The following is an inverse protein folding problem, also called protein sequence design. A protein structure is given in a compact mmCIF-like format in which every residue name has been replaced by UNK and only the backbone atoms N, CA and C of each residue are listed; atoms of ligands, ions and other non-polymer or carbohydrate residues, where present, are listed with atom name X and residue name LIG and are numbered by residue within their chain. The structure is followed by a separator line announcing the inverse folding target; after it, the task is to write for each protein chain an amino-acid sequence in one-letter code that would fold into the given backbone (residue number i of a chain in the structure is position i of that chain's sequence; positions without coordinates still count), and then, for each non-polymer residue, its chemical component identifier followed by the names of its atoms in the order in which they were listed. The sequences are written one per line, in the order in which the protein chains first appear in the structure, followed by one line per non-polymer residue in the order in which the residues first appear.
data_IF_333401644414
#
_entry.id   IF_333401644414
#
_cell.length_a   1.000
_cell.length_b   1.000
_cell.length_c   1.000
_cell.angle_alpha   90.00
_cell.angle_beta   90.00
_cell.angle_gamma   90.00
#
_symmetry.space_group_name_H-M   'P 1'
#
loop_
_entity.id
_entity.type
_entity.pdbx_description
1 polymer ?
#
# COMPACT_ATOMS: atom_id res chain seq x y z
N UNK A 1 6.42 12.50 -15.62
CA UNK A 1 5.21 11.51 -14.95
C UNK A 1 4.28 12.61 -14.87
N UNK A 2 2.98 12.15 -15.43
CA UNK A 2 1.98 13.36 -14.99
C UNK A 2 1.25 13.20 -13.19
N UNK A 3 0.77 14.51 -12.91
CA UNK A 3 0.72 14.07 -11.46
C UNK A 3 -0.67 13.67 -11.46
N UNK A 4 -1.35 13.69 -10.45
CA UNK A 4 -3.06 13.70 -10.06
C UNK A 4 -3.56 14.49 -10.10
N UNK A 5 -3.22 15.97 -9.88
CA UNK A 5 -3.32 17.23 -10.42
C UNK A 5 -3.87 17.38 -11.64
N UNK A 6 -2.80 16.95 -12.39
CA UNK A 6 -2.73 16.96 -13.90
C UNK A 6 -3.51 16.17 -14.46
N UNK A 7 -3.58 14.97 -14.32
CA UNK A 7 -4.77 13.69 -14.70
C UNK A 7 -6.32 14.28 -14.32
N UNK A 8 -6.75 15.03 -12.99
CA UNK A 8 -7.42 15.67 -12.72
C UNK A 8 -8.09 16.23 -13.95
N UNK A 9 -6.97 17.35 -14.33
CA UNK A 9 -7.11 18.55 -14.74
C UNK A 9 -7.07 18.33 -16.29
N UNK A 10 -6.76 17.31 -16.66
CA UNK A 10 -6.80 16.80 -18.01
C UNK A 10 -8.14 15.87 -18.63
N UNK A 11 -8.82 15.18 -17.44
CA UNK A 11 -9.64 14.74 -17.42
C UNK A 11 -11.12 15.63 -17.35
N UNK A 12 -10.83 17.04 -16.83
CA UNK A 12 -11.89 17.80 -16.78
C UNK A 12 -11.46 19.01 -18.19
N UNK A 13 -10.39 19.03 -18.44
CA UNK A 13 -10.80 20.29 -19.84
C UNK A 13 -11.01 18.85 -21.19
N UNK A 14 -10.80 17.81 -21.03
CA UNK A 14 -11.02 16.98 -22.22
C UNK A 14 -12.78 16.78 -22.51
N UNK A 15 -13.45 16.88 -20.88
CA UNK A 15 -14.55 16.80 -20.90
C UNK A 15 -15.26 18.32 -21.04
N UNK A 16 -14.82 19.24 -21.31
CA UNK A 16 -15.20 21.03 -21.61
C UNK A 16 -14.95 21.83 -20.68
N UNK A 17 -15.09 21.22 -19.19
CA UNK A 17 -15.84 21.77 -18.53
C UNK A 17 -14.76 22.85 -17.61
N UNK A 18 -15.65 23.61 -16.66
CA UNK A 18 -14.89 24.80 -16.00
C UNK A 18 -14.65 23.95 -14.69
N UNK A 19 -13.75 24.73 -13.88
CA UNK A 19 -13.33 24.40 -12.13
C UNK A 19 -14.59 24.35 -11.68
N UNK A 20 -15.60 25.44 -11.62
CA UNK A 20 -16.88 25.47 -11.14
C UNK A 20 -17.58 24.65 -11.16
N UNK A 21 -18.08 23.78 -12.72
CA UNK A 21 -18.75 22.87 -13.41
C UNK A 21 -18.23 21.73 -12.74
N UNK A 22 -16.98 21.10 -12.60
CA UNK A 22 -16.55 19.66 -11.81
C UNK A 22 -16.38 19.99 -10.49
N UNK A 23 -16.56 20.85 -9.67
CA UNK A 23 -16.95 21.50 -8.58
C UNK A 23 -18.27 21.23 -7.96
N UNK A 24 -19.64 21.47 -9.24
CA UNK A 24 -20.65 21.14 -8.86
C UNK A 24 -21.30 19.95 -8.65
N UNK A 25 -20.84 18.89 -10.19
CA UNK A 25 -20.72 17.74 -10.35
C UNK A 25 -20.34 17.15 -9.00
N UNK A 26 -19.08 17.33 -8.26
CA UNK A 26 -18.41 16.71 -7.26
C UNK A 26 -19.01 17.14 -5.95
N UNK A 27 -19.94 18.06 -5.57
CA UNK A 27 -20.67 18.58 -4.63
C UNK A 27 -19.64 19.07 -3.77
N UNK A 28 -18.30 19.90 -4.28
CA UNK A 28 -17.88 20.64 -3.23
C UNK A 28 -17.28 21.91 -4.19
N UNK A 29 -16.06 23.04 -3.33
CA UNK A 29 -15.96 24.56 -3.95
C UNK A 29 -14.81 24.07 -5.09
N UNK A 30 -15.03 25.27 -5.96
CA UNK A 30 -14.36 25.42 -7.02
C UNK A 30 -12.57 25.50 -6.50
N UNK A 31 -12.64 26.14 -5.15
CA UNK A 31 -11.30 26.52 -4.73
C UNK A 31 -10.51 25.21 -4.25
N UNK A 32 -11.33 23.69 -4.18
CA UNK A 32 -10.72 22.53 -3.63
C UNK A 32 -10.47 22.08 -4.99
N UNK A 33 -11.22 22.19 -6.19
CA UNK A 33 -10.88 21.73 -7.79
C UNK A 33 -9.37 22.08 -8.06
N UNK A 34 -9.05 23.79 -7.92
CA UNK A 34 -8.30 24.39 -7.95
C UNK A 34 -6.79 23.98 -6.98
N UNK A 35 -7.19 23.72 -5.83
CA UNK A 35 -6.05 23.33 -5.12
C UNK A 35 -5.87 21.51 -5.53
N UNK A 36 -6.18 20.60 -5.77
CA UNK A 36 -5.91 19.90 -6.51
C UNK A 36 -5.06 19.92 -7.91
N UNK A 37 -5.85 20.66 -8.51
CA UNK A 37 -5.16 20.77 -10.01
C UNK A 37 -3.63 21.01 -10.40
N UNK A 38 -3.16 22.17 -9.03
CA UNK A 38 -2.11 22.58 -8.58
C UNK A 38 -1.67 21.93 -7.40
N UNK A 39 -1.61 20.65 -7.34
CA UNK A 39 -1.46 19.55 -6.52
C UNK A 39 -0.56 19.96 -4.94
N UNK A 40 -1.52 21.14 -4.57
CA UNK A 40 -1.56 22.07 -3.17
C UNK A 40 -2.14 20.86 -2.34
N UNK A 41 -2.74 20.05 -2.80
CA UNK A 41 -3.78 19.29 -1.81
C UNK A 41 -3.96 18.01 -2.95
N UNK A 42 -4.32 16.99 -2.21
CA UNK A 42 -5.12 15.37 -2.96
C UNK A 42 -6.07 14.90 -2.54
N UNK A 43 -7.26 15.24 -3.48
CA UNK A 43 -8.38 14.17 -2.92
C UNK A 43 -8.14 13.22 -2.60
N UNK A 44 -9.43 12.75 -1.54
CA UNK A 44 -9.60 11.29 -1.03
C UNK A 44 -9.66 10.49 -1.99
N UNK A 45 -9.70 8.98 -1.70
CA UNK A 45 -9.89 8.12 -2.30
C UNK A 45 -11.36 7.56 -2.65
N UNK A 46 -12.34 8.26 -2.13
CA UNK A 46 -13.59 7.95 -2.51
C UNK A 46 -13.55 9.59 -3.37
N UNK A 47 -13.35 10.54 -3.34
CA UNK A 47 -13.43 11.38 -4.17
C UNK A 47 -13.00 10.62 -5.73
N UNK A 48 -11.79 10.27 -5.37
CA UNK A 48 -11.11 10.09 -6.63
C UNK A 48 -11.80 8.95 -7.27
N UNK A 49 -12.13 8.22 -6.75
CA UNK A 49 -13.54 7.08 -6.86
C UNK A 49 -14.96 7.68 -7.78
N UNK A 50 -14.94 8.48 -7.11
CA UNK A 50 -16.54 9.32 -7.47
C UNK A 50 -15.92 10.05 -9.44
N UNK A 51 -14.36 10.69 -9.28
CA UNK A 51 -14.17 10.90 -10.67
C UNK A 51 -14.13 10.03 -11.53
N UNK A 52 -13.68 8.92 -11.04
CA UNK A 52 -13.18 7.76 -12.20
C UNK A 52 -14.57 7.16 -12.65
N UNK A 53 -15.75 6.84 -11.98
CA UNK A 53 -16.66 6.45 -11.97
C UNK A 53 -17.47 7.43 -12.67
N UNK A 54 -17.98 8.85 -12.33
CA UNK A 54 -18.57 9.74 -13.44
C UNK A 54 -18.34 10.34 -14.86
N UNK A 55 -16.45 10.03 -14.97
CA UNK A 55 -15.82 10.06 -16.09
C UNK A 55 -15.40 9.33 -16.82
N UNK A 56 -16.04 7.97 -16.29
CA UNK A 56 -15.70 6.97 -17.09
C UNK A 56 -14.19 6.62 -17.25
N UNK A 57 -13.44 6.53 -16.54
CA UNK A 57 -11.97 6.35 -16.58
C UNK A 57 -11.47 5.74 -15.89
N UNK A 58 -10.47 4.99 -15.86
CA UNK A 58 -9.92 3.96 -14.92
C UNK A 58 -9.06 4.41 -13.64
N UNK A 59 -10.05 4.05 -12.99
CA UNK A 59 -9.92 4.14 -11.17
C UNK A 59 -7.82 4.11 -10.75
N UNK A 60 -7.75 3.05 -11.39
CA UNK A 60 -5.29 2.96 -11.75
C UNK A 60 -5.02 3.99 -12.26
N UNK A 61 -5.91 4.86 -13.33
CA UNK A 61 -5.13 5.98 -14.44
C UNK A 61 -5.04 6.82 -13.49
N UNK A 62 -5.95 6.65 -12.18
CA UNK A 62 -5.48 8.15 -11.29
C UNK A 62 -5.02 7.96 -9.99
N UNK A 63 -4.67 6.47 -9.82
CA UNK A 63 -4.23 6.88 -8.74
C UNK A 63 -2.68 5.77 -8.39
N UNK A 64 -2.19 4.91 -9.19
CA UNK A 64 -1.56 4.18 -10.04
C UNK A 64 0.21 4.93 -9.74
N UNK A 65 0.13 5.73 -8.92
CA UNK A 65 1.45 6.02 -8.97
C UNK A 65 1.47 6.64 -6.80
N UNK A 66 0.74 6.54 -6.22
CA UNK A 66 0.42 7.06 -5.32
C UNK A 66 -0.43 6.31 -4.54
N UNK A 67 -1.15 5.27 -4.38
CA UNK A 67 -2.32 4.32 -3.37
C UNK A 67 -2.04 2.86 -3.59
N UNK A 68 -1.35 2.63 -4.67
CA UNK A 68 -1.20 0.58 -4.29
C UNK A 68 0.09 0.50 -4.75
N UNK A 69 0.67 -0.46 -4.06
CA UNK A 69 1.89 -1.04 -3.96
C UNK A 69 1.92 -1.91 -5.21
N UNK A 70 2.63 -1.63 -6.25
CA UNK A 70 2.75 -2.44 -7.36
C UNK A 70 4.35 -3.11 -7.34
N UNK A 71 4.37 -4.24 -6.47
CA UNK A 71 5.72 -4.85 -6.53
C UNK A 71 5.43 -6.42 -6.95
N UNK A 72 6.68 -6.30 -8.03
CA UNK A 72 6.37 -7.22 -8.83
C UNK A 72 5.12 -7.64 -9.93
N UNK A 73 4.43 -7.40 -9.93
CA UNK A 73 2.96 -7.15 -10.13
C UNK A 73 2.03 -8.07 -8.70
N UNK A 74 2.05 -7.92 -7.87
CA UNK A 74 1.61 -7.44 -6.42
C UNK A 74 0.86 -5.91 -6.34
N UNK A 75 -0.84 -6.73 -5.94
CA UNK A 75 -1.12 -5.61 -5.88
C UNK A 75 -1.81 -5.89 -4.12
N UNK A 76 -1.25 -4.71 -3.63
CA UNK A 76 -1.36 -4.79 -2.28
C UNK A 76 -2.13 -3.49 -1.80
N UNK A 77 -2.98 -3.20 -0.48
CA UNK A 77 -3.78 -2.06 -0.17
C UNK A 77 -3.25 -2.48 1.63
N UNK A 78 -2.61 -1.36 2.09
CA UNK A 78 -2.35 -0.84 3.54
C UNK A 78 -3.50 -0.40 4.37
N UNK A 79 -3.52 -0.88 4.92
CA UNK A 79 -4.57 0.11 6.24
C UNK A 79 -4.01 0.26 7.57
N UNK A 80 -4.52 1.56 8.23
CA UNK A 80 -3.95 1.89 9.01
C UNK A 80 -5.44 2.01 10.16
N UNK A 81 -5.56 1.19 11.26
CA UNK A 81 -6.87 1.05 11.75
C UNK A 81 -6.76 1.22 13.32
N UNK A 82 -8.34 1.13 14.50
CA UNK A 82 -8.05 1.57 15.45
C UNK A 82 -8.55 0.01 15.65
N UNK A 83 -8.67 -0.24 17.43
CA UNK A 83 -8.90 -1.63 17.73
C UNK A 83 -10.35 -1.95 17.16
N UNK A 84 -11.22 -1.13 17.44
CA UNK A 84 -12.62 -1.78 17.11
C UNK A 84 -12.65 -1.82 15.31
N UNK A 85 -12.26 -0.94 14.65
CA UNK A 85 -12.06 -1.45 12.87
C UNK A 85 -11.54 -2.99 12.76
N UNK A 86 -10.14 -3.03 13.55
CA UNK A 86 -9.54 -4.01 13.30
C UNK A 86 -10.25 -5.70 13.53
N UNK A 87 -10.97 -5.40 15.05
CA UNK A 87 -11.71 -6.23 15.46
C UNK A 87 -12.75 -6.67 14.45
N UNK A 88 -14.04 -5.46 13.92
CA UNK A 88 -15.04 -5.66 12.88
C UNK A 88 -14.54 -5.93 11.89
N UNK A 89 -13.36 -5.97 11.48
CA UNK A 89 -12.83 -6.53 9.76
C UNK A 89 -12.55 -7.96 9.91
N UNK A 90 -11.99 -8.23 11.19
CA UNK A 90 -11.50 -9.52 11.44
C UNK A 90 -12.71 -10.60 11.35
N UNK A 91 -13.33 -10.09 12.16
CA UNK A 91 -14.65 -10.73 12.37
C UNK A 91 -15.30 -11.17 11.41
N UNK A 92 -15.80 -10.12 10.53
CA UNK A 92 -16.06 -10.65 8.54
C UNK A 92 -15.35 -11.51 8.16
N UNK A 93 -14.00 -11.08 8.07
CA UNK A 93 -13.04 -12.19 7.21
C UNK A 93 -13.05 -13.58 7.79
N UNK A 94 -12.67 -13.49 9.51
CA UNK A 94 -12.76 -15.06 9.78
C UNK A 94 -13.99 -15.93 9.66
N UNK A 95 -14.79 -15.07 9.34
CA UNK A 95 -16.36 -15.85 9.31
C UNK A 95 -16.61 -16.41 8.03
N UNK A 96 -15.56 -15.69 6.52
CA UNK A 96 -16.00 -16.17 5.77
C UNK A 96 -15.02 -16.49 5.15
N UNK A 97 -13.50 -16.67 5.45
CA UNK A 97 -12.06 -16.60 4.65
C UNK A 97 -11.38 -18.00 5.55
N UNK A 98 -10.51 -18.77 4.78
CA UNK A 98 -9.80 -19.56 5.00
C UNK A 98 -8.30 -19.40 5.74
N UNK A 99 -8.61 -19.30 7.14
CA UNK A 99 -6.84 -19.21 7.67
C UNK A 99 -6.35 -20.17 7.27
N UNK A 100 -5.16 -19.46 7.13
CA UNK A 100 -3.82 -19.44 6.57
C UNK A 100 -2.58 -19.91 7.58
N UNK A 101 -2.32 -19.19 8.28
CA UNK A 101 -0.89 -18.80 9.27
C UNK A 101 -1.28 -18.08 10.29
N UNK A 102 -0.86 -17.88 11.73
CA UNK A 102 -0.40 -16.92 12.47
C UNK A 102 1.21 -16.96 12.65
N UNK A 103 1.96 -15.94 12.31
CA UNK A 103 3.38 -15.85 12.19
C UNK A 103 3.87 -14.43 13.22
N UNK A 104 5.21 -14.68 14.16
CA UNK A 104 6.03 -13.71 14.49
C UNK A 104 6.99 -13.01 13.61
N UNK A 105 7.14 -11.95 12.77
CA UNK A 105 7.53 -11.41 12.00
C UNK A 105 8.63 -10.64 13.01
N UNK A 106 9.72 -10.60 12.59
CA UNK A 106 11.29 -9.74 13.01
C UNK A 106 11.93 -9.25 11.56
N UNK A 107 11.42 -7.52 11.46
CA UNK A 107 12.03 -6.71 10.20
C UNK A 107 13.33 -6.03 10.52
N UNK A 108 14.55 -6.00 10.46
CA UNK A 108 14.96 -5.39 10.77
C UNK A 108 15.81 -4.66 9.17
N UNK A 109 15.98 -3.02 9.38
CA UNK A 109 16.31 -2.59 7.99
C UNK A 109 16.90 -1.70 8.07
N UNK A 110 17.97 -1.84 7.03
CA UNK A 110 19.38 -0.93 7.08
C UNK A 110 19.28 -0.08 5.87
N UNK A 111 20.29 1.26 6.23
CA UNK A 111 20.41 2.35 5.49
C UNK A 111 21.27 1.71 4.47
N UNK A 112 20.92 2.57 3.18
CA UNK A 112 21.25 2.04 1.96
C UNK A 112 21.62 3.87 0.92
N UNK A 113 22.88 3.74 0.60
CA UNK A 113 23.06 5.47 -0.26
C UNK A 113 21.64 5.71 -0.88
N UNK A 114 21.54 4.79 -1.48
CA UNK A 114 20.35 4.76 -2.42
C UNK A 114 18.66 4.94 -1.73
N UNK A 115 17.85 6.15 -1.56
CA UNK A 115 16.77 6.52 -1.40
C UNK A 115 15.91 5.72 -1.84
N UNK A 116 16.64 5.27 -3.03
CA UNK A 116 14.85 4.59 -3.88
C UNK A 116 14.81 3.12 -3.88
N UNK A 117 15.89 2.54 -2.80
CA UNK A 117 16.00 0.69 -2.39
C UNK A 117 16.43 0.82 -1.13
N UNK A 118 15.78 0.05 -0.49
CA UNK A 118 14.98 -0.71 0.96
C UNK A 118 15.77 -1.96 1.63
N UNK A 119 16.86 -1.92 2.34
CA UNK A 119 17.20 -3.42 2.41
C UNK A 119 16.77 -4.33 4.12
N UNK A 120 16.39 -5.09 3.84
CA UNK A 120 16.08 -6.05 5.05
C UNK A 120 16.04 -7.42 5.12
N UNK A 121 16.41 -7.64 6.44
CA UNK A 121 16.54 -9.04 7.22
C UNK A 121 14.84 -8.99 7.49
N UNK A 122 14.37 -10.59 7.17
CA UNK A 122 13.05 -10.77 7.73
C UNK A 122 13.23 -11.87 8.70
N UNK A 123 13.01 -12.75 9.90
CA UNK A 123 12.79 -13.90 10.71
C UNK A 123 11.37 -14.08 10.79
N UNK A 124 11.06 -15.08 10.31
CA UNK A 124 10.02 -15.81 10.41
C UNK A 124 10.25 -16.97 10.90
N UNK A 125 9.54 -17.38 12.20
CA UNK A 125 9.34 -18.70 12.40
C UNK A 125 10.81 -19.57 12.77
N UNK A 126 12.15 -18.93 12.59
CA UNK A 126 13.56 -19.02 12.59
C UNK A 126 14.26 -19.16 10.99
N UNK A 127 13.25 -18.72 10.12
CA UNK A 127 13.74 -18.43 8.75
C UNK A 127 13.79 -17.07 8.75
N UNK A 128 15.34 -16.91 8.10
CA UNK A 128 15.63 -15.60 7.87
C UNK A 128 16.14 -15.72 6.12
N UNK A 129 15.52 -14.31 5.77
CA UNK A 129 15.49 -13.77 4.33
C UNK A 129 16.04 -12.58 4.48
N UNK A 130 16.50 -12.12 3.83
CA UNK A 130 17.31 -11.03 3.06
C UNK A 130 16.96 -10.56 2.17
N UNK A 131 16.73 -9.41 1.97
CA UNK A 131 15.72 -8.81 1.59
C UNK A 131 16.02 -7.15 0.36
N UNK A 132 16.26 -7.03 -0.83
CA UNK A 132 16.31 -5.94 -1.26
C UNK A 132 14.87 -5.35 -2.28
N UNK A 133 14.59 -4.31 -2.07
CA UNK A 133 13.54 -3.47 -2.83
C UNK A 133 14.17 -2.50 -3.46
N UNK A 134 13.60 -2.17 -4.76
CA UNK A 134 14.35 -0.97 -5.33
C UNK A 134 13.41 -0.70 -6.13
N UNK A 135 13.15 0.67 -6.02
CA UNK A 135 12.01 1.46 -6.67
C UNK A 135 12.46 1.64 -8.05
N UNK A 136 12.34 1.25 -9.27
CA UNK A 136 12.23 1.46 -10.47
C UNK A 136 11.87 2.68 -10.97
N UNK A 137 10.39 3.10 -10.43
CA UNK A 137 9.45 3.97 -11.21
C UNK A 137 8.02 4.11 -10.31
N UNK A 138 7.65 5.10 -9.80
CA UNK A 138 6.57 5.18 -8.71
C UNK A 138 5.00 4.04 -9.25
N UNK A 139 5.50 3.17 -9.73
CA UNK A 139 4.69 1.75 -9.50
C UNK A 139 4.87 0.51 -9.83
N UNK A 140 6.66 0.31 -10.14
CA UNK A 140 7.39 -0.89 -10.08
C UNK A 140 8.64 -0.92 -9.20
N UNK A 141 8.79 -1.90 -8.56
CA UNK A 141 9.99 -2.16 -7.93
C UNK A 141 10.24 -3.20 -8.31
N UNK A 142 11.71 -3.96 -8.18
CA UNK A 142 12.37 -4.98 -8.07
C UNK A 142 12.72 -5.64 -6.62
N UNK A 143 12.23 -6.77 -7.11
CA UNK A 143 12.35 -7.29 -5.11
C UNK A 143 13.52 -8.61 -5.29
N UNK A 144 14.71 -8.86 -4.75
CA UNK A 144 15.54 -9.76 -4.13
C UNK A 144 15.61 -10.42 -2.97
N UNK A 145 15.37 -11.49 -3.35
CA UNK A 145 14.86 -12.13 -1.67
C UNK A 145 16.05 -13.36 -1.98
N UNK A 146 17.19 -13.70 -0.73
CA UNK A 146 17.66 -14.75 -0.32
C UNK A 146 17.52 -14.88 0.75
N UNK A 147 17.63 -16.53 1.18
CA UNK A 147 17.45 -17.51 2.33
C UNK A 147 18.84 -17.41 3.27
N UNK A 148 18.52 -17.01 4.37
CA UNK A 148 19.99 -16.63 4.75
C UNK A 148 19.86 -17.90 6.18
N UNK A 149 21.20 -18.99 6.44
CA UNK A 149 21.51 -19.58 7.19
C UNK A 149 22.23 -19.35 8.39
N UNK A 150 23.00 -18.16 7.70
CA UNK A 150 23.61 -17.12 9.34
C UNK A 150 23.65 -15.78 9.08
N UNK A 151 22.94 -15.61 10.24
CA UNK A 151 22.45 -14.09 10.04
C UNK A 151 23.71 -12.88 10.70
N UNK A 152 24.51 -13.95 12.26
CA UNK A 152 25.61 -13.21 12.28
C UNK A 152 26.54 -12.73 11.84
N UNK A 153 26.99 -13.83 10.47
CA UNK A 153 27.99 -13.74 9.23
C UNK A 153 27.15 -12.55 8.32
N UNK A 154 26.10 -12.50 8.09
CA UNK A 154 25.50 -11.86 7.26
C UNK A 154 25.59 -10.10 8.12
N UNK A 155 25.65 -9.98 9.00
CA UNK A 155 25.90 -8.54 9.99
C UNK A 155 27.17 -8.30 9.89
N UNK A 156 28.11 -8.93 9.86
CA UNK A 156 29.51 -8.75 9.45
C UNK A 156 29.67 -8.02 8.76
N UNK A 157 29.14 -9.05 7.60
CA UNK A 157 29.20 -8.37 6.09
C UNK A 157 28.97 -7.13 5.81
N UNK A 158 27.70 -6.71 6.25
CA UNK A 158 27.35 -4.94 5.90
C UNK A 158 27.95 -4.64 7.03
N UNK A 159 27.82 -4.69 8.44
CA UNK A 159 29.28 -3.83 8.80
C UNK A 159 30.47 -3.80 8.27
N UNK A 160 30.76 -4.47 7.67
CA UNK A 160 32.29 -4.09 6.69
C UNK A 160 32.50 -3.41 5.70
N UNK A 161 30.70 -3.36 4.80
CA UNK A 161 30.50 -2.36 3.64
C UNK A 161 29.43 -1.38 4.31
N UNK A 162 30.20 -1.40 5.79
CA UNK A 162 29.45 0.29 6.24
C UNK A 162 27.72 0.42 6.13
N UNK A 163 27.51 -0.59 6.18
CA UNK A 163 25.40 -0.75 5.78
C UNK A 163 25.19 -0.49 7.42
N UNK A 164 24.48 0.64 7.82
CA UNK A 164 24.22 0.65 9.38
C UNK A 164 22.47 0.30 9.54
N UNK A 165 22.19 -0.68 10.71
CA UNK A 165 20.72 -0.94 11.23
C UNK A 165 19.91 0.43 11.32
N UNK A 166 19.00 0.93 11.10
CA UNK A 166 17.97 1.57 10.79
C UNK A 166 17.21 1.53 11.96
N UNK A 167 17.10 -0.30 12.47
CA UNK A 167 15.97 -0.56 13.25
C UNK A 167 15.81 -1.30 12.65
N UNK A 168 14.65 -2.11 14.13
CA UNK A 168 13.84 -3.44 13.76
C UNK A 168 12.20 -2.67 14.20
N UNK A 169 11.40 -3.76 13.30
CA UNK A 169 9.99 -3.51 13.23
C UNK A 169 9.82 -5.48 13.77
N UNK A 170 9.05 -5.34 15.07
CA UNK A 170 8.40 -6.64 15.35
C UNK A 170 6.70 -6.72 14.85
N UNK A 171 6.34 -7.68 14.83
CA UNK A 171 4.86 -7.68 14.48
C UNK A 171 4.55 -9.14 14.45
N UNK A 172 3.41 -9.09 15.14
CA UNK A 172 2.55 -10.53 15.11
C UNK A 172 1.12 -10.61 13.86
N UNK A 173 1.40 -11.38 12.87
CA UNK A 173 0.80 -11.40 11.29
C UNK A 173 0.03 -12.52 11.42
N UNK A 174 -1.23 -12.32 11.56
CA UNK A 174 -2.33 -13.44 11.00
C UNK A 174 -3.02 -13.06 9.83
N UNK A 175 -3.35 -14.45 8.87
CA UNK A 175 -3.29 -14.10 7.50
C UNK A 175 -4.64 -15.28 7.48
N UNK A 176 -5.49 -15.18 6.53
CA UNK A 176 -6.63 -15.77 5.96
C UNK A 176 -6.85 -15.00 4.59
N UNK A 177 -6.93 -16.23 3.57
CA UNK A 177 -7.58 -16.41 2.13
C UNK A 177 -8.84 -16.10 2.21
N UNK A 178 -9.45 -15.35 1.56
CA UNK A 178 -10.58 -14.85 0.50
C UNK A 178 -10.93 -15.86 -0.55
N UNK A 179 -11.83 -15.72 -0.72
CA UNK A 179 -12.55 -16.49 -2.04
C UNK A 179 -11.04 -16.74 -2.98
N UNK A 180 -10.25 -17.44 -2.75
CA UNK A 180 -8.59 -17.86 -2.55
C UNK A 180 -8.29 -17.12 -3.94
N UNK A 181 -8.41 -15.68 -3.86
CA UNK A 181 -8.11 -14.13 -4.58
C UNK A 181 -7.84 -13.28 -3.93
N UNK A 182 -7.76 -13.10 -2.35
CA UNK A 182 -7.45 -11.64 -2.06
C UNK A 182 -7.41 -12.70 -0.54
N UNK A 183 -5.75 -12.27 0.10
CA UNK A 183 -4.76 -12.35 1.24
C UNK A 183 -5.24 -10.69 2.12
N UNK A 184 -5.56 -11.35 3.43
CA UNK A 184 -5.95 -10.52 4.24
C UNK A 184 -5.01 -11.12 5.41
N UNK A 185 -3.90 -9.80 5.62
CA UNK A 185 -3.18 -10.15 6.62
C UNK A 185 -3.32 -9.20 7.79
N UNK A 186 -3.64 -9.41 8.76
CA UNK A 186 -3.63 -8.77 9.93
C UNK A 186 -2.05 -8.28 11.42
N UNK A 187 -1.49 -7.58 11.12
CA UNK A 187 -0.65 -7.07 11.95
C UNK A 187 -1.05 -6.10 12.98
N UNK A 188 -0.18 -6.60 13.89
CA UNK A 188 -0.53 -6.09 15.29
C UNK A 188 1.46 -6.05 15.54
N UNK A 189 1.48 -4.66 14.93
CA UNK A 189 2.92 -4.16 14.86
C UNK A 189 3.20 -3.64 16.55
N UNK A 190 4.27 -3.56 17.34
CA UNK A 190 4.60 -3.01 18.31
C UNK A 190 5.15 -2.12 18.26
N UNK A 191 5.10 -1.33 18.98
CA UNK A 191 4.99 0.32 19.73
C UNK A 191 4.06 1.17 18.27
N UNK A 192 3.44 0.62 16.91
CA UNK A 192 3.36 1.29 15.51
C UNK A 192 1.55 1.18 16.00
N UNK A 193 0.92 0.07 16.28
CA UNK A 193 -0.55 0.24 16.18
C UNK A 193 -0.64 -1.36 15.37
N UNK A 194 -2.20 -0.87 14.94
CA UNK A 194 -2.69 -2.24 13.78
C UNK A 194 -3.12 -1.49 12.97
N UNK A 195 -2.68 -2.92 11.87
CA UNK A 195 -2.73 -2.47 9.85
C UNK A 195 -3.37 -4.39 9.29
N UNK A 196 -4.07 -3.62 8.69
CA UNK A 196 -4.57 -4.74 7.57
C UNK A 196 -3.79 -4.52 6.55
N UNK A 197 -3.29 -5.67 5.68
CA UNK A 197 -2.62 -5.55 3.90
C UNK A 197 -3.76 -6.55 3.64
N UNK A 198 -4.41 -6.25 2.79
CA UNK A 198 -5.12 -6.79 1.81
C UNK A 198 -4.31 -7.18 0.22
N UNK A 199 -4.05 -7.99 -0.45
CA UNK A 199 -3.16 -8.61 -1.31
C UNK A 199 -4.18 -9.11 -2.21
N UNK A 200 -3.96 -9.02 -3.59
CA UNK A 200 -4.33 -9.72 -4.99
C UNK A 200 -3.68 -10.81 -4.84
N UNK A 201 -3.89 -12.43 -4.70
CA UNK A 201 -3.38 -13.49 -5.00
C UNK A 201 -3.79 -14.45 -6.04
N UNK A 202 -3.16 -15.18 -6.59
CA UNK A 202 -3.32 -15.66 -8.04
C UNK A 202 -4.40 -15.06 -8.89
N UNK A 203 -3.11 -15.03 -10.15
CA UNK A 203 -3.04 -14.66 -11.55
C UNK A 203 -3.95 -13.12 -11.25
N UNK A 204 -3.10 -11.97 -11.77
CA UNK A 204 -3.13 -10.53 -12.37
C UNK A 204 -3.35 -10.89 -13.67
N UNK A 205 -4.46 -10.69 -14.01
CA UNK A 205 -5.08 -11.26 -15.21
C UNK A 205 -4.44 -9.68 -16.13
N UNK A 206 -5.36 -8.43 -15.08
CA UNK A 206 -5.35 -7.09 -15.87
C UNK A 206 -5.46 -6.53 -14.62
N UNK A 207 -3.94 -5.63 -14.21
CA UNK A 207 -4.15 -4.86 -13.03
C UNK A 207 -4.91 -3.98 -12.93
N UNK A 208 -5.61 -3.09 -13.74
CA UNK A 208 -6.60 -2.20 -13.67
C UNK A 208 -7.78 -2.60 -13.27
N UNK A 209 -8.06 -3.81 -13.94
CA UNK A 209 -9.29 -4.78 -13.52
C UNK A 209 -9.43 -5.09 -12.21
N UNK A 210 -8.22 -5.84 -11.48
CA UNK A 210 -8.42 -6.69 -10.19
C UNK A 210 -7.88 -5.65 -9.36
N UNK A 211 -7.23 -4.64 -9.43
CA UNK A 211 -6.82 -3.19 -8.71
C UNK A 211 -8.78 -2.90 -8.16
N UNK A 212 -9.62 -2.42 -9.39
CA UNK A 212 -10.87 -2.21 -9.43
C UNK A 212 -11.88 -2.76 -8.42
N UNK A 213 -11.42 -4.31 -8.69
CA UNK A 213 -11.82 -5.41 -8.10
C UNK A 213 -12.12 -5.30 -6.87
N UNK A 214 -10.80 -5.36 -6.35
CA UNK A 214 -10.07 -4.93 -5.14
C UNK A 214 -10.59 -3.84 -4.04
N UNK A 215 -10.86 -2.71 -4.65
CA UNK A 215 -11.20 -1.15 -3.76
C UNK A 215 -13.21 -1.72 -4.02
N UNK A 216 -13.96 -2.70 -4.93
CA UNK A 216 -15.31 -2.58 -4.50
C UNK A 216 -15.14 -4.02 -3.55
N UNK A 217 -14.23 -4.87 -3.75
CA UNK A 217 -14.13 -5.32 -2.43
C UNK A 217 -14.38 -4.77 -0.62
N UNK A 218 -13.51 -3.70 -0.83
CA UNK A 218 -13.51 -3.50 0.19
C UNK A 218 -14.53 -2.45 0.78
N UNK A 219 -15.07 -1.99 -0.62
CA UNK A 219 -16.73 -0.99 -0.30
C UNK A 219 -17.61 -2.43 0.36
N UNK A 220 -17.98 -3.44 -0.59
CA UNK A 220 -18.68 -4.45 -0.15
C UNK A 220 -18.50 -4.77 1.40
N UNK A 221 -17.48 -4.32 1.83
CA UNK A 221 -16.96 -5.22 3.31
C UNK A 221 -17.13 -3.82 4.00
N UNK A 222 -17.38 -2.51 3.88
CA UNK A 222 -17.48 -1.55 4.25
C UNK A 222 -16.45 -0.81 4.90
N UNK A 223 -15.12 -1.06 4.09
CA UNK A 223 -14.20 -0.33 4.47
C UNK A 223 -13.50 1.03 4.18
N UNK A 224 -13.39 2.07 4.86
CA UNK A 224 -13.13 3.59 4.76
C UNK A 224 -11.77 3.87 3.95
N UNK A 225 -11.80 3.59 2.98
CA UNK A 225 -10.92 3.87 2.09
C UNK A 225 -9.71 5.32 2.58
N UNK A 226 -9.99 6.00 3.71
CA UNK A 226 -9.79 7.08 4.00
C UNK A 226 -8.52 6.24 5.44
N UNK A 227 -8.50 4.78 5.56
CA UNK A 227 -7.76 4.19 6.39
C UNK A 227 -6.39 3.70 5.26
N UNK A 228 -6.30 4.16 4.39
CA UNK A 228 -5.46 3.59 3.70
C UNK A 228 -3.92 4.21 4.13
N UNK A 229 -3.20 3.39 4.10
CA UNK A 229 -1.81 4.09 4.61
C UNK A 229 -0.69 3.59 4.17
N UNK A 230 -0.44 4.76 3.40
CA UNK A 230 1.05 4.99 1.88
C UNK A 230 2.81 4.92 2.74
N UNK A 231 2.51 5.24 4.17
CA UNK A 231 3.97 5.38 4.77
C UNK A 231 4.07 3.29 4.82
N UNK A 232 5.17 3.48 4.51
CA UNK A 232 6.23 1.67 4.62
C UNK A 232 6.58 1.88 5.94
N UNK A 233 6.33 0.55 6.93
CA UNK A 233 6.99 -0.06 7.82
C UNK A 233 8.25 1.22 8.20
N UNK A 234 9.33 0.83 7.42
CA UNK A 234 10.71 1.62 7.42
C UNK A 234 10.78 3.07 7.46
N UNK A 235 9.54 3.74 7.49
CA UNK A 235 9.01 4.98 7.54
C UNK A 235 8.77 5.40 9.14
N UNK A 236 8.58 4.39 9.75
CA UNK A 236 8.09 4.79 11.23
C UNK A 236 9.42 4.78 11.93
N UNK A 237 10.60 4.06 11.13
CA UNK A 237 11.84 4.13 12.22
C UNK A 237 12.37 5.43 11.94
N UNK A 238 12.66 5.91 10.82
CA UNK A 238 13.18 7.33 10.58
C UNK A 238 12.48 8.49 10.97
N UNK A 239 13.14 8.82 11.94
CA UNK A 239 12.43 10.52 12.57
C UNK A 239 12.51 11.41 11.45
N UNK A 240 11.72 12.24 11.01
CA UNK A 240 11.98 13.13 10.20
C UNK A 240 12.63 14.51 11.25
#
# INVERSE_FOLDING_TARGET
MESLGEKIKNIRISNNLKQSELADILHISEKTISSWENDRTTPDLNMIYKISNYFKKSFYYLISDDYINLNNNEIEIKLKVDKSEHERILNLIKNTAKYKNTVKQIDTYYSLKNKNSWLRTRNENGKCIFNLKKKINNSYYEKYDVLIDNLNNLNKILQELNVNELGTIVKERTTYVYENKYEFSFDNVESIGLFIEIEVINQIDNFEKDTYNLINLMKELKIDLNMIERRKYIDYLVKD
#
